data_IF_742350940748
#
_entry.id   IF_742350940748
#
_cell.length_a   1.000
_cell.length_b   1.000
_cell.length_c   1.000
_cell.angle_alpha   90.00
_cell.angle_beta   90.00
_cell.angle_gamma   90.00
#
_symmetry.space_group_name_H-M   'P 1'
#
loop_
_entity.id
_entity.type
_entity.pdbx_description
1 polymer ?
#
# COMPACT_ATOMS: atom_id res chain seq x y z
N UNK A 1 8.69 -20.78 1.24
CA UNK A 1 7.32 -21.60 2.02
C UNK A 1 6.59 -21.09 2.78
N UNK A 2 5.81 -20.35 2.53
CA UNK A 2 4.75 -20.02 2.89
C UNK A 2 3.58 -19.19 1.61
N UNK A 3 2.27 -19.81 1.70
CA UNK A 3 0.91 -19.46 1.63
C UNK A 3 0.41 -20.23 -0.10
N UNK A 4 -0.46 -21.69 0.76
CA UNK A 4 -0.70 -22.54 0.25
C UNK A 4 -2.87 -21.87 0.71
N UNK A 5 -2.78 -20.79 1.58
CA UNK A 5 -4.03 -20.51 1.94
C UNK A 5 -4.51 -19.25 1.64
N UNK A 6 -4.26 -18.17 0.77
CA UNK A 6 -4.31 -17.15 0.70
C UNK A 6 -5.70 -17.06 -0.84
N UNK A 7 -6.58 -16.11 -0.32
CA UNK A 7 -7.48 -15.54 -1.65
C UNK A 7 -7.06 -15.51 -2.93
N UNK A 8 -5.71 -15.01 -2.80
CA UNK A 8 -5.23 -15.34 -4.46
C UNK A 8 -4.55 -16.00 -4.88
N UNK A 9 -4.05 -17.16 -3.98
CA UNK A 9 -3.54 -19.10 -4.61
C UNK A 9 -4.07 -19.22 -6.47
N UNK A 10 -5.14 -18.92 -6.38
CA UNK A 10 -5.62 -19.52 -7.38
C UNK A 10 -5.26 -18.86 -8.36
N UNK A 11 -4.96 -17.70 -8.66
CA UNK A 11 -4.45 -16.67 -9.32
C UNK A 11 -3.18 -16.46 -9.46
N UNK A 12 -2.35 -16.98 -8.30
CA UNK A 12 -0.51 -17.32 -8.19
C UNK A 12 -0.72 -18.38 -9.29
N UNK A 13 -1.40 -19.80 -8.77
CA UNK A 13 -1.04 -20.79 -9.60
C UNK A 13 -1.78 -20.69 -10.83
N UNK A 14 -2.56 -19.77 -11.80
CA UNK A 14 -2.89 -19.45 -13.15
C UNK A 14 -1.66 -18.37 -13.66
N UNK A 15 -1.20 -17.75 -12.98
CA UNK A 15 0.26 -17.28 -13.27
C UNK A 15 1.33 -17.93 -13.64
N UNK A 16 1.27 -18.25 -12.66
CA UNK A 16 3.20 -19.68 -12.56
C UNK A 16 2.48 -20.69 -14.04
N UNK A 17 1.30 -20.91 -14.11
CA UNK A 17 1.09 -21.74 -15.51
C UNK A 17 1.01 -21.13 -16.62
N UNK A 18 0.86 -19.79 -16.85
CA UNK A 18 1.45 -18.82 -18.47
C UNK A 18 2.82 -18.65 -18.24
N UNK A 19 3.47 -18.67 -17.00
CA UNK A 19 5.02 -18.23 -17.12
C UNK A 19 5.40 -19.50 -17.62
N UNK A 20 5.02 -20.88 -17.84
CA UNK A 20 5.50 -21.85 -18.38
C UNK A 20 4.81 -22.47 -19.72
N UNK A 21 4.17 -21.22 -20.32
CA UNK A 21 3.18 -21.51 -21.66
C UNK A 21 1.86 -22.35 -21.27
N UNK A 22 2.11 -22.93 -20.13
CA UNK A 22 0.61 -23.97 -20.15
C UNK A 22 -0.54 -23.42 -20.24
N UNK A 23 -1.48 -24.57 -20.81
CA UNK A 23 -2.91 -24.19 -20.92
C UNK A 23 -3.46 -23.90 -19.93
N UNK A 24 -4.28 -23.04 -19.38
CA UNK A 24 -5.10 -23.14 -18.42
C UNK A 24 -6.59 -23.80 -18.40
N UNK A 25 -6.95 -24.68 -17.26
CA UNK A 25 -7.56 -25.04 -17.15
C UNK A 25 -9.20 -24.10 -17.09
N UNK A 26 -10.08 -25.05 -17.64
CA UNK A 26 -11.52 -24.31 -17.84
C UNK A 26 -12.07 -23.71 -16.57
N UNK A 27 -11.99 -24.45 -15.45
CA UNK A 27 -12.08 -24.27 -13.96
C UNK A 27 -12.38 -22.39 -13.63
N UNK A 28 -10.44 -22.09 -14.35
CA UNK A 28 -10.49 -20.82 -14.40
C UNK A 28 -11.60 -19.49 -14.97
N UNK A 29 -11.83 -20.46 -16.26
CA UNK A 29 -12.63 -19.39 -16.90
C UNK A 29 -13.87 -19.45 -16.12
N UNK A 30 -14.40 -20.54 -15.74
CA UNK A 30 -15.86 -20.72 -14.81
C UNK A 30 -15.75 -19.63 -13.56
N UNK A 31 -14.99 -19.91 -12.68
CA UNK A 31 -14.55 -18.71 -11.76
C UNK A 31 -14.13 -17.28 -11.83
N UNK A 32 -14.09 -16.81 -13.13
CA UNK A 32 -13.82 -15.43 -13.65
C UNK A 32 -15.56 -15.61 -14.14
N UNK A 33 -16.42 -15.99 -14.78
CA UNK A 33 -17.54 -15.84 -14.61
C UNK A 33 -18.14 -15.59 -13.32
N UNK A 34 -18.26 -16.57 -12.24
CA UNK A 34 -18.81 -16.18 -11.22
C UNK A 34 -18.88 -15.11 -10.45
N UNK A 35 -17.18 -14.33 -10.88
CA UNK A 35 -16.79 -13.07 -10.44
C UNK A 35 -17.18 -12.01 -10.82
N UNK A 36 -17.63 -12.50 -12.38
CA UNK A 36 -17.81 -11.06 -13.29
C UNK A 36 -18.74 -9.97 -12.34
N UNK A 37 -19.72 -10.22 -11.75
CA UNK A 37 -20.84 -9.01 -11.13
C UNK A 37 -20.62 -9.02 -10.26
N UNK A 38 -19.56 -9.02 -9.41
CA UNK A 38 -19.06 -8.23 -8.36
C UNK A 38 -17.92 -7.61 -8.77
N UNK A 39 -16.76 -7.70 -9.91
CA UNK A 39 -15.97 -7.21 -10.29
C UNK A 39 -16.57 -5.83 -11.15
N UNK A 40 -17.90 -5.92 -11.87
CA UNK A 40 -18.27 -5.42 -12.50
C UNK A 40 -18.73 -3.99 -11.64
N UNK A 41 -19.68 -4.52 -10.18
CA UNK A 41 -20.17 -3.58 -9.23
C UNK A 41 -19.29 -2.92 -8.76
N UNK A 42 -17.87 -3.51 -8.53
CA UNK A 42 -16.63 -2.66 -8.11
C UNK A 42 -16.39 -1.79 -8.59
N UNK A 43 -15.88 -1.99 -9.87
CA UNK A 43 -15.80 -1.20 -11.15
C UNK A 43 -16.96 -0.07 -11.01
N UNK A 44 -17.82 -0.75 -11.06
CA UNK A 44 -18.83 1.14 -11.53
C UNK A 44 -18.81 1.71 -9.70
N UNK A 45 -18.71 1.25 -8.33
CA UNK A 45 -18.51 2.18 -6.92
C UNK A 45 -17.22 3.04 -7.12
N UNK A 46 -16.27 1.92 -7.62
CA UNK A 46 -14.49 2.66 -7.73
C UNK A 46 -14.90 4.44 -8.70
N UNK A 47 -15.30 3.82 -9.54
CA UNK A 47 -15.30 5.07 -10.76
C UNK A 47 -16.85 6.32 -10.22
N UNK A 48 -17.78 5.65 -9.88
CA UNK A 48 -18.84 6.74 -9.25
C UNK A 48 -18.58 8.09 -8.58
N UNK A 49 -18.47 9.26 -9.22
CA UNK A 49 -18.03 10.51 -8.57
C UNK A 49 -18.64 10.82 -7.85
N UNK A 50 -18.38 12.19 -7.03
CA UNK A 50 -19.43 12.94 -5.99
C UNK A 50 -19.41 12.59 -4.35
N UNK A 51 -20.56 13.37 -3.82
CA UNK A 51 -20.20 12.81 -2.32
C UNK A 51 -20.77 11.54 -2.33
N UNK A 52 -22.13 11.34 -3.10
CA UNK A 52 -22.53 9.87 -2.75
C UNK A 52 -21.49 8.50 -3.07
N UNK A 53 -20.75 8.79 -4.14
CA UNK A 53 -19.39 8.36 -4.77
C UNK A 53 -18.37 8.09 -3.53
N UNK A 54 -18.14 8.88 -2.23
CA UNK A 54 -17.79 8.51 -1.38
C UNK A 54 -18.64 7.57 -0.43
N UNK A 55 -19.60 7.56 0.14
CA UNK A 55 -20.51 7.19 1.21
C UNK A 55 -20.60 5.82 0.68
N UNK A 56 -20.82 5.53 -1.30
CA UNK A 56 -20.91 4.28 -1.57
C UNK A 56 -20.01 3.32 -1.46
N UNK A 57 -18.61 3.97 -1.63
CA UNK A 57 -17.60 3.18 -1.21
C UNK A 57 -17.12 2.62 0.13
N UNK A 58 -17.17 3.96 1.10
CA UNK A 58 -16.92 4.09 2.56
C UNK A 58 -17.75 2.43 2.57
N UNK A 59 -19.28 2.24 2.37
CA UNK A 59 -20.13 1.14 2.59
C UNK A 59 -19.75 -0.10 1.99
N UNK A 60 -19.50 -0.23 0.92
CA UNK A 60 -18.66 -1.33 0.20
C UNK A 60 -17.66 -1.85 0.46
N UNK A 61 -16.35 -1.19 0.99
CA UNK A 61 -15.25 -1.47 1.29
C UNK A 61 -15.54 -1.30 2.76
N UNK A 62 -16.17 -1.09 3.39
CA UNK A 62 -16.15 -1.39 4.73
C UNK A 62 -16.95 -2.96 5.26
N UNK A 63 -17.33 -3.68 4.02
CA UNK A 63 -17.74 -5.20 3.96
C UNK A 63 -16.82 -6.07 3.25
N UNK A 64 -15.44 -5.26 2.90
CA UNK A 64 -14.71 -5.62 2.09
C UNK A 64 -13.44 -5.72 3.09
N UNK A 65 -12.14 -4.77 3.32
CA UNK A 65 -11.81 -4.54 4.06
C UNK A 65 -11.75 -5.20 5.62
N UNK A 66 -10.53 -5.99 6.36
CA UNK A 66 -10.44 -6.11 7.52
C UNK A 66 -10.80 -5.13 8.56
N UNK A 67 -10.93 -4.04 8.28
CA UNK A 67 -11.38 -2.83 9.29
C UNK A 67 -11.49 -1.55 8.23
N UNK A 68 -12.72 -0.94 8.75
CA UNK A 68 -12.79 0.50 8.19
C UNK A 68 -13.62 1.44 8.72
N UNK A 69 -12.93 2.30 9.40
CA UNK A 69 -13.18 3.52 10.58
C UNK A 69 -14.44 3.96 10.32
N UNK A 70 -14.74 5.04 10.82
CA UNK A 70 -15.73 6.29 11.13
C UNK A 70 -15.45 7.84 10.11
N UNK A 71 -15.96 8.12 9.16
CA UNK A 71 -15.71 9.12 7.80
C UNK A 71 -14.44 9.21 7.19
N UNK A 72 -13.91 7.81 6.68
CA UNK A 72 -13.50 7.80 5.46
C UNK A 72 -13.48 7.78 4.78
N UNK A 73 -13.12 8.78 3.68
CA UNK A 73 -13.06 9.14 2.11
C UNK A 73 -12.31 8.48 1.22
N UNK A 74 -12.52 8.04 0.56
CA UNK A 74 -12.37 7.01 -0.79
C UNK A 74 -12.32 7.72 -1.93
N UNK A 75 -11.52 8.46 -2.40
CA UNK A 75 -11.78 8.82 -4.04
C UNK A 75 -12.00 7.75 -5.07
N UNK A 76 -12.37 8.66 -6.14
CA UNK A 76 -12.30 7.80 -7.78
C UNK A 76 -11.03 7.02 -8.56
N UNK A 77 -11.43 5.89 -8.09
CA UNK A 77 -10.08 5.39 -9.06
C UNK A 77 -8.89 4.67 -8.06
N UNK A 78 -9.24 4.39 -6.76
CA UNK A 78 -8.70 3.48 -5.21
C UNK A 78 -8.48 2.19 -5.85
N UNK A 79 -7.55 1.53 -6.31
CA UNK A 79 -7.60 0.09 -6.01
C UNK A 79 -7.26 -0.60 -4.45
N UNK A 80 -7.56 -1.29 -4.01
CA UNK A 80 -7.58 -2.47 -3.05
C UNK A 80 -6.84 -3.74 -3.34
N UNK A 81 -5.93 -4.15 -3.03
CA UNK A 81 -5.76 -5.67 -3.43
C UNK A 81 -5.80 -6.23 -1.51
N UNK A 82 -5.61 -7.47 -1.34
CA UNK A 82 -5.42 -8.09 -0.02
C UNK A 82 -6.37 -7.22 1.03
N UNK A 83 -7.95 -7.01 0.43
CA UNK A 83 -8.51 -6.65 1.68
C UNK A 83 -8.63 -7.08 2.85
N UNK A 84 -8.33 -8.52 2.99
CA UNK A 84 -8.75 -8.97 4.49
C UNK A 84 -7.26 -8.85 5.20
N UNK A 85 -6.15 -8.06 4.76
CA UNK A 85 -5.17 -7.73 5.53
C UNK A 85 -5.15 -6.31 5.59
N UNK A 86 -6.11 -5.33 5.24
CA UNK A 86 -6.43 -3.84 5.35
C UNK A 86 -7.22 -3.05 6.19
N UNK A 87 -6.25 -2.48 6.97
CA UNK A 87 -7.07 -2.27 8.30
C UNK A 87 -7.02 -0.40 8.34
N UNK A 88 -8.09 0.36 8.14
CA UNK A 88 -8.00 1.90 8.24
C UNK A 88 -8.80 2.56 9.24
N UNK A 89 -7.96 3.29 9.95
CA UNK A 89 -8.98 3.95 11.33
C UNK A 89 -9.82 4.99 10.76
N UNK A 90 -10.13 5.75 12.00
CA UNK A 90 -11.31 6.88 11.69
C UNK A 90 -10.63 8.61 11.14
N UNK A 91 -11.40 8.73 10.30
CA UNK A 91 -11.12 10.26 9.94
C UNK A 91 -10.09 9.91 8.32
N UNK A 92 -9.86 9.10 7.68
CA UNK A 92 -8.92 8.56 7.07
C UNK A 92 -9.24 9.47 5.38
N UNK A 93 -8.48 10.01 4.33
CA UNK A 93 -8.81 10.90 3.58
C UNK A 93 -7.75 9.82 2.28
N UNK A 94 -7.88 8.91 1.12
CA UNK A 94 -7.21 8.33 0.73
C UNK A 94 -7.71 9.06 -1.09
N UNK A 95 -7.08 9.46 -1.82
CA UNK A 95 -7.10 10.49 -2.71
C UNK A 95 -7.26 9.70 -3.63
N UNK A 96 -7.44 10.51 -4.94
CA UNK A 96 -7.89 9.78 -6.36
C UNK A 96 -6.32 9.00 -6.83
N UNK A 97 -6.95 7.35 -7.24
CA UNK A 97 -6.36 6.79 -7.92
C UNK A 97 -4.69 6.02 -7.42
N UNK A 98 -5.12 6.28 -5.92
CA UNK A 98 -4.29 5.28 -5.14
C UNK A 98 -4.02 3.84 -5.17
N UNK A 99 -2.82 2.90 -5.13
CA UNK A 99 -3.38 2.07 -5.14
C UNK A 99 -2.36 1.17 -3.90
N UNK A 100 -3.52 0.48 -3.15
CA UNK A 100 -3.49 -0.48 -2.01
C UNK A 100 -3.16 -1.85 -2.03
N UNK A 101 -2.01 -2.50 -1.17
CA UNK A 101 -2.22 -4.08 -1.81
C UNK A 101 -1.40 -4.42 -0.80
N UNK A 102 -2.15 -4.98 0.16
CA UNK A 102 -1.81 -6.38 1.23
C UNK A 102 -1.97 -7.61 0.56
N UNK A 103 -1.84 -7.93 -0.65
CA UNK A 103 -1.73 -9.54 -1.13
C UNK A 103 -1.27 -10.37 -0.38
N UNK A 104 0.13 -9.56 0.48
CA UNK A 104 1.21 -10.58 0.54
C UNK A 104 1.67 -10.50 2.17
N UNK A 105 1.44 -9.40 2.70
CA UNK A 105 1.27 -8.39 3.77
C UNK A 105 0.38 -8.03 4.65
N UNK A 106 0.38 -7.25 5.60
CA UNK A 106 -0.53 -6.24 6.35
C UNK A 106 -0.53 -4.97 6.13
N UNK A 107 -1.73 -4.11 5.99
CA UNK A 107 -1.30 -2.57 6.04
C UNK A 107 -2.58 -2.11 6.94
N UNK A 108 -1.90 -1.49 8.13
CA UNK A 108 -2.67 -0.78 9.06
C UNK A 108 -2.21 1.10 8.89
N UNK A 109 -3.35 1.56 8.86
CA UNK A 109 -3.84 2.81 8.52
C UNK A 109 -4.29 3.05 10.03
N UNK A 110 -3.41 4.10 10.61
CA UNK A 110 -4.45 4.72 12.05
C UNK A 110 -5.80 6.16 11.78
N UNK A 111 -5.72 6.92 12.60
CA UNK A 111 -6.71 7.99 12.66
C UNK A 111 -5.98 9.19 11.60
N UNK A 112 -6.82 9.74 11.65
CA UNK A 112 -6.50 10.97 10.63
C UNK A 112 -5.32 11.01 9.80
N UNK A 113 -5.23 9.79 8.91
CA UNK A 113 -3.76 10.09 8.15
C UNK A 113 -4.73 10.24 6.65
N UNK A 114 -3.83 11.40 5.97
CA UNK A 114 -4.34 11.65 4.41
C UNK A 114 -3.01 11.01 3.15
N UNK A 115 -3.15 10.25 2.57
CA UNK A 115 -2.86 9.31 1.14
C UNK A 115 -3.38 10.26 0.06
N UNK A 116 -2.55 11.40 0.04
CA UNK A 116 -2.04 11.93 -1.69
C UNK A 116 -2.47 11.39 -2.50
N UNK A 117 -2.91 11.63 -3.92
CA UNK A 117 -3.58 10.90 -5.04
C UNK A 117 -1.71 10.61 -5.86
N UNK A 118 -2.50 9.19 -6.24
CA UNK A 118 -1.00 8.22 -7.25
C UNK A 118 -0.15 8.04 -6.07
N UNK A 119 -0.57 7.60 -4.71
CA UNK A 119 0.10 6.94 -3.75
C UNK A 119 0.34 5.21 -4.00
N UNK A 120 1.35 4.72 -3.82
CA UNK A 120 1.22 3.72 -3.91
C UNK A 120 1.80 3.09 -2.36
N UNK A 121 1.00 1.67 -1.95
CA UNK A 121 1.32 1.17 -0.37
C UNK A 121 1.39 -0.12 -0.96
N UNK A 122 2.75 -0.90 -1.10
CA UNK A 122 2.56 -2.48 -1.62
C UNK A 122 3.82 -3.31 -0.26
N UNK A 123 2.44 -4.02 0.22
CA UNK A 123 3.13 -4.77 1.18
C UNK A 123 2.84 -6.17 1.22
N UNK A 124 4.57 -6.40 0.91
CA UNK A 124 4.67 -7.72 1.28
C UNK A 124 4.87 -8.80 2.57
N UNK A 125 5.63 -7.56 3.80
CA UNK A 125 5.11 -7.45 4.79
C UNK A 125 4.57 -6.66 5.63
N UNK A 126 4.74 -6.11 7.14
CA UNK A 126 3.76 -5.62 7.36
C UNK A 126 3.84 -3.75 7.22
N UNK A 127 3.00 -2.93 6.84
CA UNK A 127 3.29 -1.36 6.60
C UNK A 127 1.89 -1.08 7.45
N UNK A 128 2.64 0.15 8.51
CA UNK A 128 2.03 0.90 9.50
C UNK A 128 1.96 2.06 9.50
N UNK A 129 0.85 2.52 9.20
CA UNK A 129 0.85 4.00 9.74
C UNK A 129 0.24 4.71 10.74
N UNK A 130 0.59 5.51 11.42
CA UNK A 130 0.29 5.65 12.96
C UNK A 130 -1.07 6.83 12.84
N UNK A 131 -1.08 7.17 13.64
CA UNK A 131 -2.20 8.47 13.50
C UNK A 131 -1.56 9.70 13.13
N UNK A 132 -2.20 10.48 12.06
CA UNK A 132 -1.69 11.95 12.19
C UNK A 132 -0.77 11.27 10.91
N UNK A 133 -0.43 10.76 10.39
CA UNK A 133 0.36 10.65 8.88
C UNK A 133 0.07 11.05 8.00
N UNK A 134 0.78 12.25 7.32
CA UNK A 134 0.76 12.55 6.13
C UNK A 134 1.24 12.20 5.10
N UNK A 135 0.59 11.81 4.04
CA UNK A 135 1.87 11.25 2.44
C UNK A 135 1.27 12.15 1.48
N UNK A 136 2.25 12.97 1.25
CA UNK A 136 1.96 14.00 -0.04
C UNK A 136 1.85 12.82 -1.21
N UNK A 137 1.12 13.64 -2.52
CA UNK A 137 1.08 13.38 -4.13
C UNK A 137 2.42 12.05 -4.31
N UNK A 138 1.92 10.96 -5.09
CA UNK A 138 2.66 9.97 -5.85
C UNK A 138 4.07 9.51 -5.06
N UNK A 139 3.21 9.59 -3.13
CA UNK A 139 4.34 8.71 -2.34
C UNK A 139 4.45 7.09 -2.67
N UNK A 140 5.10 6.52 -2.25
CA UNK A 140 5.73 4.95 -2.71
C UNK A 140 6.33 4.33 -1.56
N UNK A 141 5.48 3.51 -0.57
CA UNK A 141 5.68 2.72 0.08
C UNK A 141 5.82 1.39 -0.16
N UNK A 142 6.94 0.46 0.07
CA UNK A 142 7.44 -0.62 -0.13
C UNK A 142 7.93 -1.48 1.17
N UNK A 143 7.36 -2.44 1.63
CA UNK A 143 7.72 -3.61 2.85
C UNK A 143 8.50 -5.00 1.58
N UNK A 144 8.38 -4.68 0.39
CA UNK A 144 8.69 -5.95 -0.45
C UNK A 144 9.96 -4.98 -1.52
N UNK A 145 10.65 -5.46 -2.01
CA UNK A 145 11.62 -5.27 -3.30
C UNK A 145 12.36 -6.46 -3.77
N UNK A 146 12.64 -6.10 -5.10
CA UNK A 146 13.70 -7.18 -5.72
C UNK A 146 14.42 -6.33 -5.77
N UNK A 147 16.17 -6.85 -5.77
CA UNK A 147 17.43 -6.06 -5.80
C UNK A 147 17.98 -7.48 -6.82
N UNK A 148 18.76 -7.02 -7.63
CA UNK A 148 19.42 -8.38 -8.66
C UNK A 148 21.15 -8.28 -7.62
N UNK A 149 20.90 -8.71 -6.73
CA UNK A 149 21.90 -9.73 -5.82
C UNK A 149 22.53 -11.08 -5.85
N UNK A 150 23.37 -10.86 -5.66
CA UNK A 150 23.74 -12.63 -5.10
C UNK A 150 23.57 -13.38 -6.08
N UNK A 151 23.74 -12.66 -7.70
CA UNK A 151 23.91 -13.41 -9.02
C UNK A 151 22.41 -13.58 -9.60
N UNK A 152 21.34 -13.60 -8.89
CA UNK A 152 20.15 -13.31 -8.90
C UNK A 152 19.99 -12.20 -10.38
N UNK A 153 18.79 -12.94 -11.18
CA UNK A 153 18.20 -11.93 -12.83
C UNK A 153 17.65 -10.86 -12.16
N UNK A 154 17.82 -9.85 -13.32
CA UNK A 154 16.86 -8.80 -12.81
C UNK A 154 15.21 -9.50 -12.00
N UNK A 155 14.80 -8.15 -11.57
CA UNK A 155 13.21 -7.68 -11.16
C UNK A 155 11.96 -8.20 -11.71
N UNK A 156 10.82 -8.61 -11.26
CA UNK A 156 9.73 -8.60 -12.57
C UNK A 156 9.44 -10.03 -12.18
N UNK A 157 8.00 -9.83 -12.32
CA UNK A 157 6.97 -10.54 -12.23
C UNK A 157 7.23 -11.73 -13.20
N UNK A 158 7.97 -11.75 -14.63
CA UNK A 158 8.04 -12.71 -15.18
C UNK A 158 8.78 -13.65 -15.34
N UNK A 159 9.82 -13.36 -14.29
CA UNK A 159 10.83 -14.15 -13.64
C UNK A 159 10.47 -15.15 -12.66
N UNK A 160 10.91 -16.67 -12.99
CA UNK A 160 10.84 -17.32 -11.60
C UNK A 160 11.12 -17.37 -10.45
N UNK A 161 10.22 -17.44 -9.44
CA UNK A 161 10.98 -16.77 -7.96
C UNK A 161 12.04 -17.24 -7.73
N UNK A 162 12.68 -18.29 -8.28
CA UNK A 162 14.21 -18.78 -7.44
C UNK A 162 15.04 -18.12 -8.57
N UNK A 163 14.77 -16.87 -9.23
CA UNK A 163 15.60 -16.44 -10.30
C UNK A 163 15.59 -15.27 -9.26
N UNK A 164 14.91 -14.15 -8.92
CA UNK A 164 14.89 -13.09 -8.21
C UNK A 164 15.36 -13.43 -6.63
N UNK A 165 15.94 -11.58 -6.70
CA UNK A 165 16.39 -11.37 -5.19
C UNK A 165 15.55 -10.79 -4.26
N UNK A 166 15.03 -11.21 -3.70
CA UNK A 166 13.66 -10.48 -2.61
C UNK A 166 14.75 -9.83 -1.24
N UNK A 167 14.23 -8.12 -1.12
CA UNK A 167 14.34 -7.98 0.09
C UNK A 167 12.84 -7.09 0.47
N UNK A 168 12.41 -7.86 1.53
CA UNK A 168 11.30 -7.39 2.72
C UNK A 168 11.97 -7.35 3.86
N UNK A 169 11.37 -6.36 4.38
CA UNK A 169 11.33 -5.90 5.56
C UNK A 169 10.19 -5.12 6.38
N UNK A 170 9.38 -4.63 7.26
CA UNK A 170 8.14 -4.05 7.53
C UNK A 170 8.57 -2.29 7.45
N UNK A 171 7.54 -1.54 7.11
CA UNK A 171 7.52 -0.11 7.21
C UNK A 171 6.65 0.27 8.46
N UNK A 172 7.55 1.17 8.90
CA UNK A 172 6.80 1.82 10.27
C UNK A 172 6.59 3.38 10.24
N UNK A 173 5.93 4.30 9.79
CA UNK A 173 5.68 5.47 9.68
C UNK A 173 4.53 5.59 10.95
N UNK A 174 5.76 6.57 12.09
CA UNK A 174 5.47 6.99 13.98
C UNK A 174 4.71 8.09 12.96
N UNK A 175 3.68 8.84 14.32
CA UNK A 175 2.56 9.51 14.85
C UNK A 175 3.34 10.93 14.04
N UNK A 176 2.43 11.89 13.06
CA UNK A 176 2.66 13.01 13.14
C UNK A 176 4.01 12.78 11.68
N UNK A 177 4.53 11.60 11.65
CA UNK A 177 5.51 11.54 10.23
C UNK A 177 4.59 12.24 9.21
N UNK A 178 5.94 12.83 8.19
CA UNK A 178 5.25 13.41 6.83
C UNK A 178 5.85 13.02 5.72
N UNK A 179 5.50 12.44 4.54
CA UNK A 179 6.32 11.80 3.11
C UNK A 179 5.85 13.20 2.14
N UNK A 180 6.77 13.99 1.84
CA UNK A 180 6.69 14.70 0.68
C UNK A 180 6.64 13.85 -0.73
N UNK A 181 6.03 15.34 -1.39
CA UNK A 181 6.00 14.07 -2.87
C UNK A 181 6.71 13.49 -3.68
N UNK A 182 6.21 12.54 -4.30
CA UNK A 182 7.13 11.70 -5.21
C UNK A 182 7.92 11.21 -4.19
N UNK A 183 7.99 10.77 -2.87
CA UNK A 183 9.61 9.94 -2.26
C UNK A 183 8.68 8.66 -2.18
N UNK A 184 10.19 7.64 -2.20
CA UNK A 184 9.86 6.66 -1.77
C UNK A 184 10.60 5.75 -0.59
N UNK A 185 9.96 5.29 0.06
CA UNK A 185 10.39 4.41 1.29
C UNK A 185 10.47 3.19 0.70
N UNK A 186 11.46 2.75 1.18
CA UNK A 186 12.11 1.21 1.06
C UNK A 186 11.89 0.70 2.21
N UNK A 187 11.88 -1.52 2.14
CA UNK A 187 11.77 -1.94 2.90
C UNK A 187 12.16 -1.96 3.98
N UNK A 188 12.05 -1.95 5.26
CA UNK A 188 12.66 -2.35 6.68
C UNK A 188 12.50 -1.42 7.16
N UNK A 189 12.26 -0.17 6.47
CA UNK A 189 12.67 1.81 7.38
C UNK A 189 11.34 2.37 8.41
N UNK A 190 11.65 2.64 9.44
CA UNK A 190 10.96 3.24 10.39
C UNK A 190 10.91 4.86 9.89
N UNK A 191 10.02 5.64 9.72
CA UNK A 191 10.33 7.13 10.43
C UNK A 191 9.52 7.36 11.63
N UNK A 192 10.86 8.03 12.58
CA UNK A 192 10.42 8.21 13.54
C UNK A 192 9.36 9.37 13.76
N UNK A 193 8.69 9.65 15.14
CA UNK A 193 7.58 10.58 15.35
C UNK A 193 8.43 11.37 14.78
N UNK A 194 7.20 12.77 14.25
CA UNK A 194 7.25 13.90 13.66
C UNK A 194 8.47 14.05 12.50
N UNK A 195 8.77 13.27 12.36
CA UNK A 195 9.80 12.93 10.86
C UNK A 195 9.46 13.39 9.60
N UNK A 196 10.20 14.35 8.89
CA UNK A 196 9.80 14.82 7.80
C UNK A 196 10.62 14.33 6.46
N UNK A 197 10.35 13.97 5.93
CA UNK A 197 10.54 12.96 4.35
C UNK A 197 10.35 14.62 3.14
N UNK A 198 11.44 15.24 2.72
CA UNK A 198 11.28 16.29 1.40
C UNK A 198 10.79 15.29 0.37
N UNK A 199 10.24 16.21 -0.65
CA UNK A 199 9.93 15.56 -2.06
C UNK A 199 11.16 15.19 -2.25
N UNK A 200 10.80 14.09 -3.64
CA UNK A 200 11.71 13.63 -4.59
C UNK A 200 12.89 12.52 -3.90
N UNK A 201 12.73 12.17 -2.35
CA UNK A 201 13.23 11.82 -1.76
C UNK A 201 13.48 9.82 -1.85
N UNK A 202 14.44 9.44 -1.25
CA UNK A 202 14.45 7.72 -1.45
C UNK A 202 15.19 7.07 -0.50
N UNK A 203 14.65 7.00 0.94
CA UNK A 203 14.26 6.30 2.17
C UNK A 203 14.66 5.46 2.32
N UNK A 204 15.93 5.01 2.73
CA UNK A 204 16.55 3.64 3.02
C UNK A 204 16.87 3.28 4.08
N UNK A 205 16.90 3.87 5.00
CA UNK A 205 17.63 4.06 6.54
C UNK A 205 16.28 4.63 7.18
N UNK A 206 16.25 4.24 8.90
CA UNK A 206 15.47 4.62 9.74
C UNK A 206 15.70 6.49 9.93
N UNK A 207 14.67 7.08 10.45
CA UNK A 207 15.16 8.70 9.66
C UNK A 207 14.35 8.88 11.30
N UNK A 208 15.44 9.74 12.53
CA UNK A 208 14.83 10.06 13.27
C UNK A 208 13.96 10.88 13.72
N UNK A 209 13.22 10.70 15.27
CA UNK A 209 12.33 11.11 15.52
C UNK A 209 12.43 13.06 15.13
N UNK A 210 12.03 13.49 14.51
CA UNK A 210 11.64 15.16 14.47
C UNK A 210 12.43 15.37 13.05
N UNK A 211 13.59 14.64 12.96
CA UNK A 211 14.35 15.04 11.60
C UNK A 211 13.74 15.51 10.06
N UNK A 212 14.03 16.29 10.16
CA UNK A 212 13.98 16.79 8.14
C UNK A 212 14.81 16.12 7.26
N UNK A 213 14.75 15.02 6.77
CA UNK A 213 15.75 14.41 5.33
C UNK A 213 15.24 14.59 4.10
N UNK A 214 15.68 14.92 3.32
CA UNK A 214 16.09 15.26 1.58
C UNK A 214 16.76 13.74 0.93
N UNK A 215 17.17 14.12 -0.41
CA UNK A 215 17.25 13.33 -1.05
C UNK A 215 17.35 11.97 -0.76
N UNK A 216 18.50 11.23 -0.35
CA UNK A 216 18.62 9.58 0.10
C UNK A 216 18.99 9.45 1.56
N UNK A 217 18.18 10.31 2.89
CA UNK A 217 18.06 10.33 3.82
C UNK A 217 18.97 11.55 4.51
N UNK A 218 19.49 12.12 3.46
CA UNK A 218 20.22 13.58 4.31
C UNK A 218 19.92 14.64 4.95
N UNK A 219 19.72 14.97 6.72
CA UNK A 219 19.51 15.51 7.87
C UNK A 219 19.85 17.03 7.41
N UNK A 220 18.67 17.88 7.08
CA UNK A 220 18.89 19.12 6.69
C UNK A 220 18.08 20.50 7.78
N UNK A 221 17.46 19.62 9.08
CA UNK A 221 17.02 20.47 10.12
C UNK A 221 16.50 19.39 11.09
N UNK A 222 15.52 20.14 11.87
CA UNK A 222 14.91 19.47 12.60
C UNK A 222 13.19 20.09 12.60
N UNK A 223 12.48 19.29 12.56
CA UNK A 223 10.67 19.85 12.69
C UNK A 223 10.61 20.23 14.57
N UNK A 224 9.84 21.66 14.79
CA UNK A 224 9.58 22.05 15.95
C UNK A 224 8.13 21.09 16.09
N UNK A 225 8.55 20.56 17.55
CA UNK A 225 7.48 19.33 18.35
C UNK A 225 5.95 19.80 18.00
N UNK A 226 5.15 19.19 17.95
CA UNK A 226 3.82 19.25 18.19
C UNK A 226 2.83 19.23 19.23
N UNK A 227 2.23 21.04 19.02
CA UNK A 227 1.88 21.69 20.27
C UNK A 227 0.31 21.28 20.82
N UNK A 228 -0.22 20.72 19.44
CA UNK A 228 -1.24 20.91 19.51
C UNK A 228 -2.16 19.59 20.22
N UNK A 229 -3.68 19.61 20.84
CA UNK A 229 -4.09 18.74 21.30
C UNK A 229 -4.60 17.19 20.38
N UNK A 230 -4.81 16.37 20.52
CA UNK A 230 -5.32 15.20 19.80
C UNK A 230 -6.89 15.39 19.96
N UNK A 231 -7.33 15.15 18.41
CA UNK A 231 -8.58 15.37 17.79
C UNK A 231 -9.00 14.16 17.34
#
# INVERSE_FOLDING_TARGET
>A
MQKEHGKYFADYQAFQKFLKGERLPLSFAFRAFIKLPVDVLEWILRYFPGPFGYKSRAIYYGFRLKHLGKNVLIDTGVMFSGHANISIGDYVWIDANCMIGAALGEISIGRRVHVGPFSIIAAHEKVTLENYVGLSSGVRIYSGSEAPRSGKRMSGPMLPEEYRGFRTGPVHLKKDSFVGSNSVILPGVTLGEGAVVGACAVIRKDVEPFDVVVGDGRVIGRRDPVTSEEI
#
